data_IF_948724507125
#
_entry.id   IF_948724507125
#
_cell.length_a   1.000
_cell.length_b   1.000
_cell.length_c   1.000
_cell.angle_alpha   90.00
_cell.angle_beta   90.00
_cell.angle_gamma   90.00
#
_symmetry.space_group_name_H-M   'P 1'
#
loop_
_entity.id
_entity.type
_entity.pdbx_description
1 polymer ?
#
# COMPACT_ATOMS: atom_id res chain seq x y z
N UNK A 1 3.66 -22.23 1.68
CA UNK A 1 3.13 -20.90 0.93
C UNK A 1 3.06 -19.94 1.88
N UNK A 2 3.79 -18.81 1.53
CA UNK A 2 3.63 -17.69 2.34
C UNK A 2 3.47 -16.67 1.63
N UNK A 3 2.30 -15.85 1.95
CA UNK A 3 1.35 -14.42 0.98
C UNK A 3 1.63 -13.61 1.74
N UNK A 4 1.58 -11.92 1.51
CA UNK A 4 1.87 -11.37 1.83
C UNK A 4 0.20 -10.21 1.66
N UNK A 5 -0.12 -9.60 2.82
CA UNK A 5 -1.00 -8.63 2.50
C UNK A 5 -0.50 -7.68 3.12
N UNK A 6 -0.68 -6.65 1.94
CA UNK A 6 -0.04 -5.00 2.90
C UNK A 6 -1.53 -4.09 2.78
N UNK A 7 -1.60 -3.57 3.73
CA UNK A 7 -2.59 -2.72 4.22
C UNK A 7 -2.23 -1.04 3.91
N UNK A 8 -2.49 -0.54 3.01
CA UNK A 8 -2.13 0.44 2.29
C UNK A 8 -3.46 1.62 2.13
N UNK A 9 -4.69 1.71 2.76
CA UNK A 9 -5.76 2.63 2.58
C UNK A 9 -5.83 3.89 3.78
N UNK A 10 -5.18 3.56 4.74
CA UNK A 10 -4.70 4.52 5.58
C UNK A 10 -4.78 5.99 5.43
N UNK A 11 -5.59 7.21 5.40
CA UNK A 11 -5.23 8.56 5.25
C UNK A 11 -3.83 9.16 5.85
N UNK A 12 -3.58 8.66 7.05
CA UNK A 12 -2.50 9.06 7.24
C UNK A 12 -2.03 10.06 7.94
N UNK A 13 -3.60 11.19 9.01
CA UNK A 13 -3.15 12.39 9.44
C UNK A 13 -2.24 12.20 10.68
N UNK A 14 -1.36 11.63 11.49
CA UNK A 14 0.10 11.87 12.48
C UNK A 14 1.21 12.87 11.73
N UNK A 15 1.54 12.38 10.22
CA UNK A 15 2.55 13.09 9.81
C UNK A 15 2.46 14.44 8.87
N UNK A 16 1.33 14.97 9.52
CA UNK A 16 1.20 16.17 9.29
C UNK A 16 2.14 17.52 9.70
N UNK A 17 2.14 18.54 8.72
CA UNK A 17 1.66 18.77 7.28
C UNK A 17 2.80 18.01 6.25
N UNK A 18 3.32 17.15 6.28
CA UNK A 18 4.19 15.82 5.28
C UNK A 18 3.18 15.22 4.47
N UNK A 19 1.86 14.76 5.53
CA UNK A 19 0.88 13.79 4.78
C UNK A 19 -0.28 14.81 4.64
N UNK A 20 -0.69 15.03 3.55
CA UNK A 20 -2.28 15.75 3.10
C UNK A 20 -2.76 14.46 2.45
N UNK A 21 -4.45 14.97 2.51
CA UNK A 21 -5.49 14.22 1.80
C UNK A 21 -5.19 13.57 0.85
N UNK A 22 -4.57 14.41 -0.46
CA UNK A 22 -3.94 14.27 -1.90
C UNK A 22 -2.58 13.13 -1.71
N UNK A 23 -2.13 13.23 -0.44
CA UNK A 23 -0.65 12.71 -0.65
C UNK A 23 -0.65 11.64 0.66
N UNK A 24 -0.97 10.95 1.21
CA UNK A 24 -0.94 10.35 2.30
C UNK A 24 0.19 9.62 2.74
N UNK A 25 0.32 8.87 4.21
CA UNK A 25 1.71 8.73 4.63
C UNK A 25 2.46 7.31 3.25
N UNK A 26 1.93 6.82 3.15
CA UNK A 26 2.33 5.29 2.56
C UNK A 26 3.20 5.87 0.68
N UNK A 27 2.71 7.12 0.40
CA UNK A 27 3.22 6.86 -0.70
C UNK A 27 4.86 8.69 -0.39
N UNK A 28 4.81 8.54 0.92
CA UNK A 28 6.24 9.58 1.20
C UNK A 28 7.26 8.68 0.89
N UNK A 29 7.99 9.87 0.35
CA UNK A 29 9.31 9.14 0.20
C UNK A 29 10.64 9.88 0.90
N UNK A 30 10.51 10.02 2.38
CA UNK A 30 11.03 10.22 3.38
C UNK A 30 12.64 9.54 3.50
N UNK A 31 12.71 8.08 2.86
CA UNK A 31 13.46 7.15 3.36
C UNK A 31 14.04 6.82 1.68
N UNK A 32 15.35 6.64 1.62
CA UNK A 32 16.00 5.99 0.69
C UNK A 32 15.47 6.34 -1.40
N UNK A 33 14.67 7.35 -0.93
CA UNK A 33 14.00 8.02 -2.24
C UNK A 33 12.98 7.32 -2.92
N UNK A 34 12.68 6.72 -1.86
CA UNK A 34 11.54 5.41 -2.03
C UNK A 34 10.09 5.70 -1.54
N UNK A 35 8.98 5.40 -1.34
CA UNK A 35 7.68 5.31 -1.16
C UNK A 35 7.79 4.56 0.28
N UNK A 36 7.36 4.77 1.00
CA UNK A 36 7.00 3.49 2.29
C UNK A 36 6.16 2.22 1.69
N UNK A 37 5.35 2.36 1.02
CA UNK A 37 4.99 1.28 0.31
C UNK A 37 6.25 0.53 -0.58
N UNK A 38 6.78 1.32 -1.20
CA UNK A 38 7.78 0.20 -2.16
C UNK A 38 8.30 -0.33 -1.56
N UNK A 39 9.50 0.76 -0.20
CA UNK A 39 10.12 -0.10 0.37
C UNK A 39 9.71 -1.31 1.72
N UNK A 40 8.72 -0.94 1.65
CA UNK A 40 7.48 -2.35 2.44
C UNK A 40 7.80 -3.60 1.81
N UNK A 41 7.41 -3.52 0.42
CA UNK A 41 7.45 -4.36 -0.57
C UNK A 41 9.07 -4.65 -0.57
N UNK A 42 9.27 -4.33 -1.25
CA UNK A 42 11.25 -4.18 -0.84
C UNK A 42 11.70 -5.09 0.12
N UNK A 43 11.23 -4.54 0.95
CA UNK A 43 11.58 -5.68 2.36
C UNK A 43 11.19 -7.17 1.97
N UNK A 44 10.00 -7.24 1.87
CA UNK A 44 9.26 -8.66 1.86
C UNK A 44 9.42 -9.33 0.91
N UNK A 45 9.90 -8.78 -0.66
CA UNK A 45 10.38 -9.65 -1.38
C UNK A 45 11.28 -10.84 -1.57
N UNK A 46 12.53 -10.91 -0.92
CA UNK A 46 13.21 -11.39 -0.63
C UNK A 46 12.62 -13.00 0.55
N UNK A 47 11.60 -12.54 0.88
CA UNK A 47 10.71 -13.96 1.28
C UNK A 47 9.60 -14.48 1.18
N UNK A 48 8.85 -14.05 -0.06
CA UNK A 48 7.57 -13.82 -0.70
C UNK A 48 7.62 -13.22 -2.14
N UNK A 49 7.04 -14.02 -3.09
CA UNK A 49 6.97 -14.30 -4.53
C UNK A 49 6.01 -13.02 -4.59
N UNK A 50 6.79 -12.32 -5.23
CA UNK A 50 5.91 -11.16 -6.06
C UNK A 50 4.72 -11.67 -6.24
N UNK A 51 4.24 -12.34 -6.95
CA UNK A 51 2.94 -13.50 -7.69
C UNK A 51 1.94 -13.30 -6.27
N UNK A 52 2.31 -13.93 -5.06
CA UNK A 52 1.79 -13.55 -3.55
C UNK A 52 1.98 -12.60 -2.64
N UNK A 53 2.05 -11.54 -3.27
CA UNK A 53 1.46 -9.99 -2.24
C UNK A 53 1.07 -9.46 -3.26
N UNK A 54 -0.05 -9.40 -2.10
CA UNK A 54 -1.33 -8.47 -2.58
C UNK A 54 -1.39 -7.32 -1.68
N UNK A 55 -2.21 -6.39 -2.12
CA UNK A 55 -2.46 -4.64 -1.72
C UNK A 55 -3.83 -4.62 -1.66
N UNK A 56 -4.27 -4.18 0.23
CA UNK A 56 -5.24 -3.57 0.24
C UNK A 56 -5.41 -2.10 0.46
N UNK A 57 -6.23 -1.47 -0.55
CA UNK A 57 -6.11 -0.11 -0.63
C UNK A 57 -7.34 0.71 -0.95
N UNK A 58 -7.57 2.21 -0.65
CA UNK A 58 -8.72 3.00 -0.84
C UNK A 58 -9.36 3.18 -2.87
N UNK A 59 -10.37 3.37 -2.86
CA UNK A 59 -10.57 3.89 -4.33
C UNK A 59 -9.54 4.77 -5.36
N UNK A 60 -9.44 5.77 -4.13
CA UNK A 60 -8.40 7.30 -4.29
C UNK A 60 -7.10 6.77 -4.92
N UNK A 61 -6.69 6.08 -3.76
CA UNK A 61 -5.11 5.53 -4.24
C UNK A 61 -4.82 4.47 -5.36
N UNK A 62 -5.98 3.58 -5.45
CA UNK A 62 -6.08 2.68 -6.89
C UNK A 62 -4.65 2.64 -7.85
N UNK A 63 -5.09 3.90 -8.96
CA UNK A 63 -4.03 4.22 -9.71
C UNK A 63 -2.79 4.29 -9.16
N UNK A 64 -2.64 4.77 -7.53
CA UNK A 64 -1.10 5.50 -7.12
C UNK A 64 -0.29 4.47 -6.98
N UNK A 65 -1.30 3.19 -6.00
CA UNK A 65 -0.93 2.38 -5.69
C UNK A 65 0.18 1.39 -7.02
N UNK A 66 -0.64 1.10 -8.32
CA UNK A 66 -0.51 0.76 -9.46
C UNK A 66 0.73 1.17 -9.71
N UNK A 67 0.89 2.59 -9.81
CA UNK A 67 2.45 3.00 -10.37
C UNK A 67 2.98 2.92 -9.50
N UNK A 68 3.17 2.97 -8.19
CA UNK A 68 4.34 2.96 -7.29
C UNK A 68 5.16 1.57 -7.40
N UNK A 69 4.05 0.35 -7.47
CA UNK A 69 4.18 -1.26 -7.25
C UNK A 69 4.47 -1.96 -8.55
N UNK A 70 5.64 -1.12 -9.80
CA UNK A 70 5.59 -1.68 -10.71
C UNK A 70 6.18 -3.19 -10.53
N UNK A 71 5.21 -3.91 -11.00
CA UNK A 71 6.15 -5.67 -11.00
C UNK A 71 4.64 -6.55 -10.25
N UNK A 72 4.09 -5.49 -9.35
CA UNK A 72 2.77 -6.44 -8.65
C UNK A 72 1.20 -6.43 -9.70
N UNK A 73 0.71 -7.89 -10.09
CA UNK A 73 -0.06 -7.97 -10.61
C UNK A 73 -1.65 -6.77 -10.45
N UNK A 74 -1.96 -6.50 -11.56
CA UNK A 74 -3.03 -5.48 -11.16
C UNK A 74 -4.21 -6.30 -10.36
N UNK A 75 -4.23 -7.68 -10.44
CA UNK A 75 -5.56 -8.29 -9.67
C UNK A 75 -4.98 -8.84 -8.19
N UNK A 76 -3.98 -8.08 -7.75
CA UNK A 76 -3.93 -8.32 -6.12
C UNK A 76 -3.48 -7.03 -5.79
N UNK A 77 -4.36 -6.16 -6.67
CA UNK A 77 -4.79 -4.56 -5.80
C UNK A 77 -6.11 -4.56 -5.78
N UNK A 78 -5.99 -5.08 -3.97
CA UNK A 78 -7.82 -4.65 -3.90
C UNK A 78 -7.76 -3.21 -3.02
N UNK A 79 -9.10 -2.94 -3.79
CA UNK A 79 -9.83 -1.64 -3.08
C UNK A 79 -11.15 -1.90 -2.22
N UNK A 80 -10.77 -1.58 -1.09
CA UNK A 80 -12.06 -1.15 -0.06
C UNK A 80 -12.92 -0.13 -0.63
N UNK A 81 -14.77 -0.91 -0.37
CA UNK A 81 -15.43 0.37 -0.61
C UNK A 81 -15.86 1.88 0.52
N UNK A 82 -15.09 1.07 1.30
CA UNK A 82 -14.55 2.34 2.43
C UNK A 82 -13.76 2.38 3.10
N UNK A 83 -13.24 3.28 3.81
CA UNK A 83 -12.06 3.11 4.66
C UNK A 83 -12.69 2.98 6.14
N UNK A 84 -12.80 1.30 6.59
CA UNK A 84 -13.33 1.31 7.90
C UNK A 84 -12.79 0.38 8.75
N UNK A 85 -11.76 1.00 9.24
CA UNK A 85 -10.05 0.57 9.76
C UNK A 85 -9.97 -0.91 9.43
N UNK A 86 -8.61 -1.35 9.82
CA UNK A 86 -7.68 -2.64 9.61
C UNK A 86 -8.77 -3.80 9.67
N UNK A 87 -9.33 -3.97 10.44
CA UNK A 87 -10.15 -5.00 10.42
C UNK A 87 -11.48 -5.48 9.82
N UNK A 88 -11.95 -4.79 9.29
CA UNK A 88 -13.06 -4.31 8.15
C UNK A 88 -12.05 -5.27 6.70
N UNK A 89 -10.81 -4.80 6.80
CA UNK A 89 -10.01 -4.95 5.44
C UNK A 89 -10.18 -6.82 5.43
N UNK A 90 -10.50 -7.66 6.30
CA UNK A 90 -9.62 -9.20 6.66
C UNK A 90 -11.21 -9.72 6.38
N UNK A 91 -12.42 -9.06 6.06
CA UNK A 91 -13.69 -9.97 6.36
C UNK A 91 -14.72 -9.93 5.21
#
# INVERSE_FOLDING_TARGET
MIYGLILAGGKGSRLYPLSRAKEPKQFLKLINDKSFLVNTVDRIIPIIDRDNIYVVTNMDYREKVKNELVGIKENNIFVEPSNKETALCMI
#
